data_IF_078444130331
#
_entry.id   IF_078444130331
#
_cell.length_a   1.000
_cell.length_b   1.000
_cell.length_c   1.000
_cell.angle_alpha   90.00
_cell.angle_beta   90.00
_cell.angle_gamma   90.00
#
_symmetry.space_group_name_H-M   'P 1'
#
loop_
_entity.id
_entity.type
_entity.pdbx_description
1 polymer ?
#
# COMPACT_ATOMS: atom_id res chain seq x y z
N UNK A 1 41.14 42.52 7.83
CA UNK A 1 42.18 41.57 7.95
C UNK A 1 42.20 40.66 9.07
N UNK A 2 40.84 39.67 8.31
CA UNK A 2 41.35 38.24 7.41
C UNK A 2 42.93 37.44 7.88
N UNK A 3 42.52 36.36 8.67
CA UNK A 3 43.26 34.63 8.75
C UNK A 3 42.13 33.95 9.02
N UNK A 4 41.92 33.50 7.91
CA UNK A 4 41.22 31.91 8.07
C UNK A 4 42.81 30.71 8.38
N UNK A 5 42.49 29.75 8.58
CA UNK A 5 43.74 28.44 8.66
C UNK A 5 42.57 27.75 7.95
N UNK A 6 43.70 27.15 6.97
CA UNK A 6 43.23 26.19 5.77
C UNK A 6 42.70 24.90 5.66
N UNK A 7 42.09 24.60 4.96
CA UNK A 7 41.58 23.23 4.25
C UNK A 7 43.31 22.25 4.42
N UNK A 8 42.72 20.80 4.93
CA UNK A 8 42.99 19.84 5.02
C UNK A 8 42.58 18.95 3.84
N UNK A 9 43.13 18.01 2.57
CA UNK A 9 42.26 17.40 1.81
C UNK A 9 42.79 15.88 2.85
N UNK A 10 42.67 14.76 2.45
CA UNK A 10 42.15 13.51 3.20
C UNK A 10 43.14 12.32 3.12
N UNK A 11 42.76 11.42 3.39
CA UNK A 11 43.48 9.87 3.22
C UNK A 11 42.43 9.17 2.68
N UNK A 12 42.67 8.76 1.55
CA UNK A 12 42.10 7.75 0.58
C UNK A 12 41.78 6.06 1.55
N UNK A 13 40.58 5.45 1.07
CA UNK A 13 39.88 4.54 0.14
C UNK A 13 40.14 3.05 0.83
N UNK A 14 39.58 3.08 1.87
CA UNK A 14 39.57 0.94 2.07
C UNK A 14 38.29 0.72 1.61
N UNK A 15 38.21 -0.10 1.09
CA UNK A 15 36.78 -0.87 0.14
C UNK A 15 35.73 -2.22 1.18
N UNK A 16 34.68 -1.46 0.76
CA UNK A 16 33.74 -2.43 1.42
C UNK A 16 32.08 -1.51 0.76
N UNK A 17 31.90 -1.96 -0.84
CA UNK A 17 30.89 -2.05 -1.48
C UNK A 17 29.80 -2.52 -0.75
N UNK A 18 29.01 -2.37 0.77
CA UNK A 18 28.21 -2.90 0.96
C UNK A 18 26.83 -2.17 -0.20
N UNK A 19 26.60 -2.82 -0.72
CA UNK A 19 25.05 -2.21 -2.01
C UNK A 19 24.35 -2.08 -1.38
N UNK A 20 24.10 -0.98 -1.05
CA UNK A 20 22.45 -0.44 -0.48
C UNK A 20 21.57 -1.40 -1.51
N UNK A 21 20.57 -1.71 -0.68
CA UNK A 21 19.75 -2.44 -1.51
C UNK A 21 18.63 -1.33 -2.63
N UNK A 22 19.06 -1.34 -3.64
CA UNK A 22 18.73 -0.66 -4.90
C UNK A 22 16.94 -0.87 -4.34
N UNK A 23 16.86 0.21 -3.83
CA UNK A 23 14.87 0.03 -3.98
C UNK A 23 14.61 0.95 -5.18
N UNK A 24 14.02 0.29 -6.16
CA UNK A 24 13.65 0.89 -7.32
C UNK A 24 12.82 2.18 -6.70
N UNK A 25 12.44 3.41 -7.51
CA UNK A 25 11.46 4.63 -6.84
C UNK A 25 10.19 4.33 -7.26
N UNK A 26 9.35 3.95 -5.87
CA UNK A 26 7.92 4.00 -5.58
C UNK A 26 7.27 5.49 -6.26
N UNK A 27 7.12 5.10 -7.03
CA UNK A 27 5.79 6.46 -8.44
C UNK A 27 6.05 7.58 -7.83
N UNK A 28 7.31 7.87 -8.26
CA UNK A 28 7.18 9.85 -8.02
C UNK A 28 6.11 10.31 -9.13
N UNK A 29 5.09 10.10 -9.34
CA UNK A 29 3.92 10.58 -10.26
C UNK A 29 2.55 10.56 -10.18
N UNK A 30 2.43 10.73 -9.47
CA UNK A 30 0.51 10.47 -8.94
C UNK A 30 0.31 11.49 -7.78
N UNK A 31 1.01 12.83 -7.46
CA UNK A 31 0.25 13.85 -6.56
C UNK A 31 -0.61 14.90 -6.72
N UNK A 32 -1.81 14.30 -7.96
CA UNK A 32 -3.22 14.55 -8.61
C UNK A 32 -4.21 13.89 -7.25
N UNK A 33 -4.60 15.41 -6.14
CA UNK A 33 -5.29 15.09 -5.35
C UNK A 33 -5.99 13.79 -5.32
N UNK A 34 -5.36 12.97 -4.43
CA UNK A 34 -6.01 12.39 -3.86
C UNK A 34 -7.36 12.45 -3.36
N UNK A 35 -9.07 12.20 -4.07
CA UNK A 35 -9.98 12.38 -3.52
C UNK A 35 -10.58 11.49 -2.82
N UNK A 36 -10.33 11.30 -1.54
CA UNK A 36 -10.57 10.38 -0.47
C UNK A 36 -12.08 9.86 -0.70
N UNK A 37 -12.95 10.13 -0.93
CA UNK A 37 -14.23 9.84 -0.96
C UNK A 37 -14.25 8.90 -2.67
N UNK A 38 -13.62 9.43 -3.76
CA UNK A 38 -13.42 8.73 -4.93
C UNK A 38 -13.06 7.20 -4.68
N UNK A 39 -11.88 7.40 -4.25
CA UNK A 39 -10.54 5.87 -3.70
C UNK A 39 -11.19 5.30 -2.98
N UNK A 40 -12.38 5.84 -1.87
CA UNK A 40 -13.19 4.51 -1.25
C UNK A 40 -14.13 4.07 -1.71
N UNK A 41 -15.25 4.72 -2.43
CA UNK A 41 -15.74 4.51 -3.77
C UNK A 41 -15.67 3.45 -4.40
N UNK A 42 -14.54 3.69 -5.05
CA UNK A 42 -13.92 3.09 -6.04
C UNK A 42 -13.48 1.56 -5.72
N UNK A 43 -13.00 1.59 -4.12
CA UNK A 43 -12.44 0.36 -3.95
C UNK A 43 -13.23 -0.32 -3.11
N UNK A 44 -14.09 -0.17 -2.71
CA UNK A 44 -15.36 -0.53 -1.61
C UNK A 44 -16.51 -1.19 -2.70
N UNK A 45 -16.34 -0.51 -4.19
CA UNK A 45 -17.13 -1.13 -5.06
C UNK A 45 -16.33 -2.37 -5.65
N UNK A 46 -15.53 -2.18 -6.22
CA UNK A 46 -14.29 -3.26 -7.12
C UNK A 46 -14.48 -4.31 -6.38
N UNK A 47 -13.94 -4.34 -4.91
CA UNK A 47 -13.98 -5.40 -4.24
C UNK A 47 -14.92 -6.24 -3.73
N UNK A 48 -16.06 -5.33 -3.53
CA UNK A 48 -17.41 -5.86 -3.40
C UNK A 48 -17.66 -6.73 -4.60
N UNK A 49 -17.69 -6.01 -5.90
CA UNK A 49 -17.78 -6.82 -6.88
C UNK A 49 -17.39 -8.13 -7.38
N UNK A 50 -15.96 -8.05 -7.08
CA UNK A 50 -15.05 -9.19 -6.88
C UNK A 50 -15.90 -10.57 -6.29
N UNK A 51 -15.80 -10.26 -5.01
CA UNK A 51 -16.54 -11.26 -4.12
C UNK A 51 -18.16 -11.78 -3.90
N UNK A 52 -18.37 -10.96 -5.03
CA UNK A 52 -19.72 -11.38 -5.30
C UNK A 52 -20.89 -10.76 -4.32
N UNK A 53 -20.67 -9.63 -3.25
CA UNK A 53 -21.24 -9.53 -1.80
C UNK A 53 -21.54 -7.65 -2.48
N UNK A 54 -22.50 -7.39 -1.53
CA UNK A 54 -22.99 -6.10 -1.76
C UNK A 54 -21.99 -5.21 -0.94
N UNK A 55 -22.01 -3.85 -1.67
CA UNK A 55 -20.87 -2.91 -0.87
C UNK A 55 -20.97 -2.36 0.68
N UNK A 56 -22.29 -2.26 1.14
CA UNK A 56 -23.02 -1.87 1.70
C UNK A 56 -22.72 -2.99 3.50
N UNK A 57 -22.28 -4.28 2.89
CA UNK A 57 -21.74 -5.70 3.50
C UNK A 57 -20.19 -5.13 4.10
N UNK A 58 -19.80 -4.34 3.72
CA UNK A 58 -18.36 -4.09 3.65
C UNK A 58 -18.13 -3.33 5.05
N UNK A 59 -19.64 -2.82 5.25
CA UNK A 59 -19.57 -1.55 6.49
C UNK A 59 -19.40 -2.08 7.85
N UNK A 60 -19.89 -3.50 7.63
CA UNK A 60 -20.26 -4.60 9.08
C UNK A 60 -18.55 -4.68 9.79
N UNK A 61 -18.86 -4.73 10.94
CA UNK A 61 -17.34 -5.47 11.97
C UNK A 61 -17.42 -7.08 11.34
N UNK A 62 -18.32 -7.50 11.51
CA UNK A 62 -17.93 -9.33 11.06
C UNK A 62 -19.08 -9.28 9.69
N UNK A 63 -18.60 -10.58 9.04
CA UNK A 63 -19.46 -11.38 8.08
C UNK A 63 -18.80 -12.67 7.72
N UNK A 64 -19.48 -12.97 6.49
CA UNK A 64 -18.91 -14.15 6.11
C UNK A 64 -17.59 -13.76 5.30
N UNK A 65 -16.64 -14.99 5.07
CA UNK A 65 -15.31 -14.74 4.29
C UNK A 65 -15.11 -14.21 3.29
N UNK A 66 -16.69 -14.64 1.82
CA UNK A 66 -15.99 -13.55 1.10
C UNK A 66 -16.11 -12.01 1.48
N UNK A 67 -17.18 -11.67 2.37
CA UNK A 67 -17.56 -9.97 3.00
C UNK A 67 -16.02 -9.55 3.90
N UNK A 68 -15.48 -10.44 4.22
CA UNK A 68 -14.32 -10.08 5.02
C UNK A 68 -13.19 -9.85 4.27
N UNK A 69 -13.12 -10.75 3.17
CA UNK A 69 -12.03 -10.56 2.22
C UNK A 69 -12.10 -9.23 1.32
N UNK A 70 -13.43 -9.29 0.47
CA UNK A 70 -13.78 -7.87 -0.01
C UNK A 70 -13.09 -6.70 0.94
N UNK A 71 -13.51 -6.82 1.97
CA UNK A 71 -13.06 -5.54 3.11
C UNK A 71 -11.69 -5.12 3.04
N UNK A 72 -11.01 -6.72 3.20
CA UNK A 72 -9.40 -6.57 3.16
C UNK A 72 -9.10 -6.22 1.83
N UNK A 73 -9.51 -6.41 0.60
CA UNK A 73 -9.07 -5.99 -0.56
C UNK A 73 -9.57 -4.50 -0.79
N UNK A 74 -10.46 -3.81 -0.35
CA UNK A 74 -10.74 -2.56 -0.34
C UNK A 74 -9.51 -1.88 -0.01
N UNK A 75 -9.45 -2.16 1.93
CA UNK A 75 -8.32 -1.64 2.31
C UNK A 75 -6.95 -1.59 1.87
N UNK A 76 -6.56 -2.94 0.85
CA UNK A 76 -5.41 -3.44 0.51
C UNK A 76 -5.17 -2.19 -0.67
N UNK A 77 -6.46 -1.81 -1.64
CA UNK A 77 -6.40 -0.61 -2.54
C UNK A 77 -6.49 0.47 -2.34
N UNK A 78 -7.02 1.12 -1.58
CA UNK A 78 -6.89 2.28 -0.78
C UNK A 78 -5.67 2.61 -0.43
N UNK A 79 -5.01 1.63 0.39
CA UNK A 79 -3.30 1.85 1.05
C UNK A 79 -2.32 1.61 0.31
N UNK A 80 -2.43 0.61 -0.96
CA UNK A 80 -1.49 0.28 -1.75
C UNK A 80 -1.70 0.94 -3.59
N UNK A 81 -2.45 1.40 -3.48
CA UNK A 81 -2.85 1.57 -5.28
C UNK A 81 -3.22 2.74 -5.48
N UNK A 82 -4.08 3.41 -4.38
CA UNK A 82 -4.51 4.70 -4.13
C UNK A 82 -3.20 5.71 -3.26
N UNK A 83 -2.18 4.89 -2.88
CA UNK A 83 -1.29 5.46 -2.01
C UNK A 83 -1.48 6.27 -0.51
N UNK A 84 -2.99 6.00 -0.19
CA UNK A 84 -3.07 6.46 1.33
C UNK A 84 -1.72 6.13 2.36
N UNK A 85 -2.00 7.15 3.42
CA UNK A 85 -1.38 6.16 4.27
C UNK A 85 -2.08 5.50 5.40
N UNK A 86 -1.53 4.43 6.42
CA UNK A 86 -2.33 3.50 7.36
C UNK A 86 -3.40 4.13 8.46
N UNK A 87 -3.70 5.55 8.50
CA UNK A 87 -4.23 5.90 9.60
C UNK A 87 -5.24 6.88 8.70
N UNK A 88 -5.23 7.43 7.50
CA UNK A 88 -5.90 8.05 6.15
C UNK A 88 -6.86 6.58 6.30
N UNK A 89 -6.12 5.46 5.58
CA UNK A 89 -6.80 4.38 4.98
C UNK A 89 -7.84 4.13 5.92
N UNK A 90 -7.31 3.63 7.71
CA UNK A 90 -8.15 3.56 8.56
C UNK A 90 -9.36 4.37 9.12
N UNK A 91 -8.81 6.08 8.70
CA UNK A 91 -10.58 5.97 9.25
C UNK A 91 -11.48 5.93 8.10
N UNK A 92 -11.28 5.96 6.54
CA UNK A 92 -12.55 5.96 5.54
C UNK A 92 -13.02 4.67 5.65
N UNK A 93 -12.34 3.60 6.59
CA UNK A 93 -13.29 2.50 6.55
C UNK A 93 -13.87 2.34 8.03
N UNK A 94 -13.63 3.74 8.97
CA UNK A 94 -13.71 3.15 10.27
C UNK A 94 -13.24 2.18 10.79
N UNK A 95 -12.01 1.51 11.14
CA UNK A 95 -11.64 0.87 11.50
C UNK A 95 -10.26 1.31 12.02
N UNK A 96 -9.53 0.56 13.30
CA UNK A 96 -8.00 0.57 13.80
C UNK A 96 -6.67 0.82 12.79
N UNK A 97 -6.10 1.19 12.94
CA UNK A 97 -4.79 1.01 12.25
C UNK A 97 -4.15 -0.53 11.90
N UNK A 98 -4.23 -1.16 12.88
CA UNK A 98 -3.28 -2.88 12.83
C UNK A 98 -4.71 -3.49 12.18
N UNK A 99 -6.32 -2.61 12.01
CA UNK A 99 -6.92 -3.40 11.08
C UNK A 99 -6.38 -3.54 9.38
N UNK A 100 -5.82 -2.38 9.35
CA UNK A 100 -5.37 -2.05 7.97
C UNK A 100 -4.18 -2.56 7.81
N UNK A 101 -3.27 -3.23 8.87
CA UNK A 101 -1.96 -3.42 8.69
C UNK A 101 -2.06 -5.16 8.55
N UNK A 102 -3.14 -5.73 9.04
CA UNK A 102 -3.57 -6.83 8.92
C UNK A 102 -4.46 -7.16 7.73
N UNK A 103 -5.37 -6.62 6.69
CA UNK A 103 -6.20 -6.44 6.29
C UNK A 103 -4.46 -7.13 4.94
N UNK A 104 -3.70 -5.41 5.17
CA UNK A 104 -2.78 -5.46 4.04
C UNK A 104 -1.67 -6.83 4.12
N UNK A 105 -1.72 -7.02 5.15
CA UNK A 105 -0.34 -8.60 5.50
C UNK A 105 -1.22 -9.81 4.83
N UNK A 106 -2.60 -9.99 5.15
CA UNK A 106 -3.25 -11.18 4.39
C UNK A 106 -3.47 -10.96 3.09
N UNK A 107 -3.66 -9.82 2.24
CA UNK A 107 -3.58 -9.93 0.92
C UNK A 107 -3.01 -10.14 0.41
N UNK A 108 -1.25 -9.41 0.79
CA UNK A 108 0.11 -10.07 0.33
C UNK A 108 0.13 -11.62 0.44
N UNK A 109 -0.07 -11.99 1.67
CA UNK A 109 0.07 -13.19 1.46
C UNK A 109 -0.62 -13.94 0.84
N UNK A 110 -2.07 -13.67 0.51
CA UNK A 110 -2.25 -14.29 -0.80
C UNK A 110 -1.94 -13.91 -2.11
N UNK A 111 -1.75 -13.10 -2.07
CA UNK A 111 -1.13 -12.62 -3.49
C UNK A 111 0.24 -13.27 -3.81
N UNK A 112 0.82 -13.30 -2.42
CA UNK A 112 2.03 -14.15 -2.82
C UNK A 112 2.11 -15.95 -2.85
N UNK A 113 0.93 -16.22 -2.47
CA UNK A 113 -0.01 -17.56 -2.49
C UNK A 113 -0.50 -17.98 -3.88
N UNK A 114 -0.64 -16.69 -4.30
CA UNK A 114 -1.90 -16.62 -5.91
C UNK A 114 -1.06 -16.74 -7.01
N UNK A 115 0.14 -15.78 -6.27
CA UNK A 115 1.34 -16.28 -7.95
C UNK A 115 1.60 -17.58 -8.14
N UNK A 116 0.66 -18.94 -7.75
CA UNK A 116 0.71 -19.96 -8.13
C UNK A 116 -0.94 -20.23 -8.86
N UNK A 117 -1.69 -19.27 -9.25
CA UNK A 117 -3.04 -19.82 -9.19
C UNK A 117 -3.59 -18.15 -9.96
N UNK A 118 -3.24 -18.52 -11.39
CA UNK A 118 -3.78 -17.52 -12.61
C UNK A 118 -5.31 -17.00 -12.23
N UNK A 119 -5.21 -15.42 -12.01
CA UNK A 119 -6.11 -14.53 -11.83
C UNK A 119 -5.71 -13.00 -12.16
N UNK A 120 -4.64 -12.59 -12.71
CA UNK A 120 -3.86 -11.10 -13.18
C UNK A 120 -3.33 -11.19 -14.37
N UNK A 121 -3.77 -12.12 -15.36
CA UNK A 121 -3.06 -12.88 -16.71
C UNK A 121 -4.25 -11.97 -17.60
N UNK A 122 -5.67 -11.54 -17.03
CA UNK A 122 -6.96 -11.18 -17.69
C UNK A 122 -6.80 -9.99 -17.80
N UNK A 123 -5.73 -9.38 -17.41
CA UNK A 123 -5.53 -7.65 -17.47
C UNK A 123 -4.60 -7.39 -18.26
N UNK A 124 -3.62 -7.92 -19.11
CA UNK A 124 -2.83 -7.51 -19.60
C UNK A 124 -3.68 -7.84 -21.54
#
# INVERSE_FOLDING_TARGET
MSIAPALADPPARGHGLRRAPRRAPHRARASAVRDWQAAYLISTWLAASLHRVSPGDLERARGARDIVLARQCAIYLVHVVFGFDRMTTAALFGRDRRTVERACAHIEDLREDAATDRGFDALE
#
